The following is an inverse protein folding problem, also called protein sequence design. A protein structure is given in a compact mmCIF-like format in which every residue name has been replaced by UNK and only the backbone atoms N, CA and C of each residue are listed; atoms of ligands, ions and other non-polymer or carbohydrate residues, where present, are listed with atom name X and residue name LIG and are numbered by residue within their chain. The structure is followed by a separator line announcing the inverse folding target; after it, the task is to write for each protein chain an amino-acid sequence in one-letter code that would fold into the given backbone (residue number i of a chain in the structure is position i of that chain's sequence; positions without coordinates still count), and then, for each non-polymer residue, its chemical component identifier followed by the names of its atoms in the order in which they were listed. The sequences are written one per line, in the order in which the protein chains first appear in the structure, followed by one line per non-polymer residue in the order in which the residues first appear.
data_IF_091575242714
#
_entry.id   IF_091575242714
#
_cell.length_a   1.000
_cell.length_b   1.000
_cell.length_c   1.000
_cell.angle_alpha   90.00
_cell.angle_beta   90.00
_cell.angle_gamma   90.00
#
_symmetry.space_group_name_H-M   'P 1'
#
loop_
_entity.id
_entity.type
_entity.pdbx_description
1 polymer ?
#
# COMPACT_ATOMS: atom_id res chain seq x y z
N UNK A 1 19.46 5.85 -4.77
CA UNK A 1 19.74 7.42 -4.62
C UNK A 1 18.93 7.35 -6.00
N UNK A 2 18.66 6.62 -7.18
CA UNK A 2 18.23 6.64 -7.95
C UNK A 2 16.65 6.52 -7.57
N UNK A 3 16.26 5.70 -7.09
CA UNK A 3 14.71 5.61 -6.36
C UNK A 3 14.27 7.25 -5.46
N UNK A 4 15.09 7.60 -5.07
CA UNK A 4 14.79 9.04 -4.14
C UNK A 4 14.55 10.05 -5.46
N UNK A 5 15.47 9.99 -6.44
CA UNK A 5 15.31 11.19 -6.85
C UNK A 5 13.89 11.24 -8.01
N UNK A 6 13.66 9.28 -8.79
CA UNK A 6 12.43 9.13 -8.97
C UNK A 6 11.31 9.50 -8.27
N UNK A 7 11.51 8.95 -7.20
CA UNK A 7 10.19 9.76 -6.12
C UNK A 7 10.02 11.21 -5.79
N UNK A 8 10.96 11.92 -5.79
CA UNK A 8 10.91 13.16 -5.91
C UNK A 8 10.52 14.32 -7.23
N UNK A 9 10.64 13.33 -7.98
CA UNK A 9 9.95 14.52 -9.67
C UNK A 9 8.88 13.38 -9.96
N UNK A 10 8.49 12.58 -9.40
CA UNK A 10 7.42 11.60 -10.14
C UNK A 10 5.58 12.76 -9.54
N UNK A 11 4.61 12.19 -10.37
CA UNK A 11 3.61 13.16 -9.95
C UNK A 11 2.60 11.78 -9.79
N UNK A 12 2.75 10.28 -10.38
CA UNK A 12 2.43 8.82 -9.48
C UNK A 12 3.33 8.40 -8.96
N UNK A 13 3.15 7.83 -7.78
CA UNK A 13 3.91 6.55 -7.40
C UNK A 13 3.27 5.69 -7.26
N UNK A 14 3.50 4.24 -7.96
CA UNK A 14 2.91 2.89 -7.04
C UNK A 14 3.90 1.91 -6.90
N UNK A 15 3.74 1.65 -5.66
CA UNK A 15 4.54 0.63 -4.78
C UNK A 15 3.43 -0.48 -4.99
N UNK A 16 4.18 -1.65 -4.47
CA UNK A 16 3.72 -3.41 -4.09
C UNK A 16 4.11 -3.45 -2.92
N UNK A 17 5.26 -3.04 -2.40
CA UNK A 17 5.72 -3.43 -1.23
C UNK A 17 5.83 -2.39 0.02
N UNK A 18 6.70 -2.16 1.16
CA UNK A 18 6.78 -1.36 2.28
C UNK A 18 8.32 -1.23 1.87
N UNK A 19 8.42 0.35 1.36
CA UNK A 19 9.63 0.39 1.08
C UNK A 19 10.29 1.80 2.21
N UNK A 20 10.94 1.08 2.84
CA UNK A 20 11.74 2.61 3.84
C UNK A 20 12.63 3.72 3.43
N UNK A 21 12.52 3.74 2.46
CA UNK A 21 13.50 4.90 1.78
C UNK A 21 11.78 6.00 1.59
N UNK A 22 11.06 5.53 0.69
CA UNK A 22 9.74 6.46 1.16
C UNK A 22 9.75 7.64 2.68
N UNK A 23 9.97 6.71 3.68
CA UNK A 23 9.91 7.56 4.99
C UNK A 23 10.90 8.84 5.41
N UNK A 24 12.23 8.59 3.85
CA UNK A 24 13.25 9.56 4.33
C UNK A 24 13.17 11.21 3.33
N UNK A 25 12.13 11.03 2.85
CA UNK A 25 11.41 12.35 1.52
C UNK A 25 10.07 12.38 1.94
N UNK A 26 9.97 13.96 2.70
CA UNK A 26 8.24 13.94 2.26
C UNK A 26 7.58 14.23 1.15
N UNK A 27 6.73 13.57 0.94
CA UNK A 27 6.11 13.62 -0.29
C UNK A 27 5.39 14.98 -0.39
N UNK A 28 5.76 15.49 -1.79
CA UNK A 28 4.99 16.54 -2.38
C UNK A 28 3.40 16.72 -2.17
N UNK A 29 2.78 17.47 -1.94
CA UNK A 29 1.31 17.32 -1.93
C UNK A 29 0.77 16.99 -3.53
N UNK A 30 1.32 17.67 -4.31
CA UNK A 30 0.76 16.99 -5.68
C UNK A 30 1.12 15.88 -6.23
N UNK A 31 1.61 14.86 -5.28
CA UNK A 31 2.24 13.74 -5.41
C UNK A 31 1.32 12.51 -5.17
N UNK A 32 0.88 11.58 -6.18
CA UNK A 32 -0.20 10.46 -5.74
C UNK A 32 0.22 9.39 -5.41
N UNK A 33 0.24 8.78 -3.98
CA UNK A 33 1.13 7.04 -3.82
C UNK A 33 -0.12 6.06 -3.49
N UNK A 34 0.53 5.07 -4.61
CA UNK A 34 -0.78 3.79 -4.27
C UNK A 34 0.36 3.05 -3.99
N UNK A 35 -0.26 1.82 -2.88
CA UNK A 35 -0.66 1.03 -2.38
C UNK A 35 -0.79 -0.23 -2.78
N UNK A 36 -0.47 -0.61 -3.76
CA UNK A 36 -0.75 -2.04 -4.93
C UNK A 36 -1.24 -3.31 -3.75
N UNK A 37 0.05 -3.45 -2.70
CA UNK A 37 0.93 -4.77 -2.05
C UNK A 37 0.82 -5.56 -2.60
N UNK A 38 0.77 -6.60 -2.02
CA UNK A 38 1.35 -8.28 -2.73
C UNK A 38 0.54 -9.35 -2.11
N UNK A 39 -0.78 -9.19 -1.46
CA UNK A 39 -1.59 -10.12 -1.00
C UNK A 39 -3.17 -9.97 -1.72
N UNK A 40 -3.53 -10.95 -1.77
CA UNK A 40 -4.91 -10.78 -2.30
C UNK A 40 -5.97 -10.73 -1.33
N UNK A 41 -5.74 -11.11 0.06
CA UNK A 41 -6.37 -11.53 1.04
C UNK A 41 -5.68 -10.78 2.08
N UNK A 42 -6.32 -10.68 3.14
CA UNK A 42 -6.32 -10.44 4.79
C UNK A 42 -5.95 -11.37 5.78
N UNK A 43 -4.94 -12.21 5.43
CA UNK A 43 -4.67 -13.76 5.73
C UNK A 43 -3.60 -13.73 7.43
N UNK A 44 -3.28 -12.74 7.48
CA UNK A 44 -2.60 -12.03 8.78
C UNK A 44 -2.54 -10.80 8.71
N UNK A 45 -2.35 -10.41 10.08
CA UNK A 45 -2.29 -8.99 10.74
C UNK A 45 -0.91 -8.12 9.78
N UNK A 46 -1.13 -7.25 9.62
CA UNK A 46 0.19 -6.22 8.99
C UNK A 46 0.01 -4.64 9.59
N UNK A 47 0.82 -3.79 9.24
CA UNK A 47 0.61 -2.60 9.53
C UNK A 47 0.36 -2.52 11.38
N UNK A 48 -0.44 -1.46 10.99
CA UNK A 48 -1.53 -0.76 12.66
C UNK A 48 -2.02 -1.65 13.30
N UNK A 49 -2.21 -2.75 12.37
CA UNK A 49 -3.00 -4.05 13.14
C UNK A 49 -2.19 -4.75 14.27
N UNK A 50 -0.72 -4.47 13.97
CA UNK A 50 0.16 -5.00 15.19
C UNK A 50 0.71 -4.30 16.01
N UNK A 51 -0.16 -2.86 16.10
CA UNK A 51 0.15 -2.29 17.54
C UNK A 51 0.04 -3.10 18.69
N UNK A 52 0.91 -2.65 19.26
CA UNK A 52 1.16 -3.50 21.04
C UNK A 52 1.94 -4.69 20.67
N UNK A 53 2.26 -5.53 19.15
CA UNK A 53 2.54 -6.86 19.41
C UNK A 53 4.14 -6.51 19.35
N UNK A 54 4.53 -7.74 19.38
CA UNK A 54 6.03 -7.98 19.19
C UNK A 54 6.47 -7.84 17.88
N UNK A 55 7.77 -6.73 17.38
CA UNK A 55 7.92 -6.23 16.11
C UNK A 55 6.92 -5.82 15.38
N UNK A 56 5.69 -5.28 15.63
CA UNK A 56 4.56 -4.39 15.42
C UNK A 56 5.02 -2.84 15.59
N UNK A 57 4.54 -2.30 13.96
CA UNK A 57 5.10 -0.62 14.46
C UNK A 57 4.76 0.08 15.96
N UNK A 58 4.81 1.64 16.13
CA UNK A 58 4.36 2.31 17.38
C UNK A 58 3.26 3.27 16.79
N UNK A 59 2.90 3.44 17.57
CA UNK A 59 1.46 4.60 16.43
C UNK A 59 2.00 6.18 16.23
N UNK A 60 3.38 6.07 16.36
CA UNK A 60 3.58 7.35 15.99
C UNK A 60 5.26 7.03 14.77
N UNK A 61 4.91 6.05 14.01
CA UNK A 61 5.35 5.56 13.39
C UNK A 61 4.93 6.21 11.87
N UNK A 62 5.98 6.80 11.41
CA UNK A 62 5.70 6.81 9.52
C UNK A 62 5.36 5.93 8.71
N UNK A 63 5.52 5.05 8.91
CA UNK A 63 5.36 3.67 8.06
C UNK A 63 3.50 3.63 7.62
N UNK A 64 3.33 3.36 6.74
CA UNK A 64 2.20 3.22 6.04
C UNK A 64 1.08 4.35 5.39
N UNK A 65 1.74 5.78 6.46
CA UNK A 65 0.98 7.21 6.45
C UNK A 65 1.18 7.65 5.43
N UNK A 66 2.19 7.25 3.92
CA UNK A 66 2.12 8.22 2.93
C UNK A 66 1.68 8.13 1.91
N UNK A 67 0.86 7.03 2.44
CA UNK A 67 -0.08 6.93 0.81
C UNK A 67 -1.20 7.10 0.85
N UNK A 68 -1.55 7.53 -0.29
CA UNK A 68 -2.59 8.33 -0.57
C UNK A 68 -4.23 7.35 -0.88
N UNK A 69 -3.79 6.27 -1.74
CA UNK A 69 -4.80 4.95 -2.21
C UNK A 69 -4.15 3.58 -1.40
N UNK A 70 -5.11 2.73 -1.29
CA UNK A 70 -4.38 1.30 -1.55
C UNK A 70 -5.30 0.79 -2.38
N UNK A 71 -5.12 -0.04 -2.82
CA UNK A 71 -5.72 -1.00 -4.11
C UNK A 71 -5.86 -2.59 -3.50
N UNK A 72 -7.26 -3.18 -3.57
CA UNK A 72 -7.66 -4.55 -2.08
C UNK A 72 -8.34 -5.04 -3.67
N UNK A 73 -8.01 -6.23 -3.83
CA UNK A 73 -9.24 -7.57 -4.61
C UNK A 73 -10.81 -7.33 -3.71
N UNK A 74 -11.01 -7.12 -3.02
CA UNK A 74 -12.58 -6.53 -2.96
C UNK A 74 -13.06 -6.12 -1.82
N UNK A 75 -14.71 -5.85 -1.84
CA UNK A 75 -14.64 -4.44 -1.05
C UNK A 75 -14.87 -5.14 0.67
N UNK A 76 -14.82 -6.90 1.02
CA UNK A 76 -15.16 -7.30 2.25
C UNK A 76 -13.58 -6.65 2.93
N UNK A 77 -11.95 -6.65 1.95
CA UNK A 77 -11.34 -6.61 2.77
C UNK A 77 -10.52 -5.39 2.54
N UNK A 78 -11.14 -4.51 1.83
CA UNK A 78 -11.27 -2.80 2.10
C UNK A 78 -10.93 -2.62 3.60
N UNK A 79 -12.00 -2.81 4.93
CA UNK A 79 -11.86 -2.66 5.76
C UNK A 79 -10.38 -2.99 6.53
N UNK A 80 -10.11 -3.87 6.54
CA UNK A 80 -8.64 -4.88 7.10
C UNK A 80 -7.50 -3.72 6.19
N UNK A 81 -7.53 -3.59 5.16
CA UNK A 81 -6.45 -2.92 4.25
C UNK A 81 -5.81 -0.61 4.91
N UNK A 82 -7.50 -0.96 4.98
CA UNK A 82 -7.80 0.75 5.89
C UNK A 82 -7.29 0.79 7.31
N UNK A 83 -7.54 -0.39 8.15
CA UNK A 83 -6.77 -0.31 9.55
C UNK A 83 -5.61 -0.86 9.51
N UNK A 84 -4.84 -1.61 8.96
CA UNK A 84 -3.29 -2.09 8.49
C UNK A 84 -2.43 -0.72 7.91
N UNK A 85 -2.98 0.27 6.94
CA UNK A 85 -2.44 1.32 6.38
C UNK A 85 -2.89 2.15 6.96
N UNK A 86 -3.41 2.43 8.27
CA UNK A 86 -3.95 3.77 8.68
C UNK A 86 -4.97 4.86 7.50
N UNK A 87 -5.45 4.53 6.79
CA UNK A 87 -6.23 5.04 5.56
C UNK A 87 -7.47 4.91 6.00
N UNK A 88 -8.36 6.38 5.17
CA UNK A 88 -9.55 6.23 5.50
C UNK A 88 -10.07 5.31 4.64
N UNK A 89 -11.25 4.58 5.19
CA UNK A 89 -12.25 3.68 3.84
C UNK A 89 -12.48 4.09 2.54
N UNK A 90 -12.72 5.43 2.43
CA UNK A 90 -12.56 5.72 1.33
C UNK A 90 -11.85 5.96 -0.01
N UNK A 91 -10.23 5.97 0.67
CA UNK A 91 -8.74 5.82 -0.23
C UNK A 91 -8.62 4.42 -0.16
N UNK A 92 -9.12 3.53 0.46
CA UNK A 92 -8.86 1.98 -0.13
C UNK A 92 -9.72 1.64 -0.98
N UNK A 93 -9.51 1.13 -2.52
CA UNK A 93 -10.40 1.31 -3.26
C UNK A 93 -10.51 -0.31 -3.68
N UNK A 94 -11.40 -0.83 -4.21
CA UNK A 94 -11.21 -2.61 -4.33
C UNK A 94 -11.51 -2.42 -5.94
N UNK A 95 -10.85 -2.38 -6.57
CA UNK A 95 -10.64 -2.53 -8.00
C UNK A 95 -10.14 -4.46 -8.78
N UNK A 96 -9.39 -5.03 -7.28
CA UNK A 96 -9.41 -6.31 -8.13
C UNK A 96 -7.48 -6.42 -7.96
N UNK A 97 -7.08 -6.75 -7.58
CA UNK A 97 -5.39 -7.29 -7.75
C UNK A 97 -4.80 -7.41 -9.56
N UNK A 98 -3.82 -5.99 -9.44
CA UNK A 98 -3.27 -6.07 -11.16
C UNK A 98 -2.67 -7.53 -11.42
N UNK A 99 -2.09 -7.84 -10.50
CA UNK A 99 -1.09 -8.99 -10.29
C UNK A 99 -2.00 -10.52 -10.75
N UNK A 100 -3.06 -10.39 -10.14
CA UNK A 100 -3.70 -11.57 -11.02
C UNK A 100 -4.82 -11.85 -12.27
N UNK A 101 -4.49 -10.46 -12.64
CA UNK A 101 -5.01 -10.38 -14.75
C UNK A 101 -4.26 -11.48 -15.17
N UNK A 102 -2.75 -11.61 -15.02
CA UNK A 102 -2.42 -12.96 -15.45
C UNK A 102 -3.57 -14.30 -15.91
N UNK A 103 -4.05 -14.50 -14.64
CA UNK A 103 -4.71 -15.79 -14.85
C UNK A 103 -5.96 -15.46 -15.54
N UNK A 104 -6.79 -14.53 -15.85
CA UNK A 104 -7.55 -14.17 -16.71
C UNK A 104 -7.32 -14.38 -18.33
N UNK A 105 -6.38 -14.30 -18.47
CA UNK A 105 -5.44 -13.86 -20.09
C UNK A 105 -5.41 -15.42 -20.59
N UNK A 106 -5.65 -16.30 -20.53
CA UNK A 106 -5.33 -18.14 -20.68
C UNK A 106 -4.19 -18.03 -21.18
N UNK A 107 -3.38 -18.69 -20.49
CA UNK A 107 -2.06 -19.57 -20.58
C UNK A 107 -1.83 -20.18 -21.68
N UNK A 108 -1.95 -19.11 -22.96
CA UNK A 108 -1.27 -19.78 -24.33
C UNK A 108 0.29 -21.32 -24.27
N UNK A 109 -0.12 -22.31 -24.19
CA UNK A 109 1.12 -23.18 -23.99
C UNK A 109 1.80 -22.69 -24.95
#
# INVERSE_FOLDING_TARGET
IKFLKLYATSKVVIVDDYFRLLNLVTKRDDVKLFQLWHACGAFKTFGFTRLGKKGGPKQTDPNHRMYDYAIVSSQEIAKHYAEGFGLSDENVVATGIPRTDIYGQGIRK
#
